data_IF_900216262840
#
_entry.id   IF_900216262840
#
_cell.length_a   1.000
_cell.length_b   1.000
_cell.length_c   1.000
_cell.angle_alpha   90.00
_cell.angle_beta   90.00
_cell.angle_gamma   90.00
#
_symmetry.space_group_name_H-M   'P 1'
#
loop_
_entity.id
_entity.type
_entity.pdbx_description
1 polymer ?
#
# COMPACT_ATOMS: atom_id res chain seq x y z
N UNK A 1 23.82 23.83 -0.46
CA UNK A 1 22.58 23.70 -0.62
C UNK A 1 21.66 22.33 -1.04
N UNK A 2 20.84 22.02 -0.21
CA UNK A 2 20.42 20.64 -0.53
C UNK A 2 18.89 21.15 -1.65
N UNK A 3 19.82 20.42 -2.71
CA UNK A 3 18.30 20.82 -3.89
C UNK A 3 17.08 20.13 -3.62
N UNK A 4 16.70 19.98 -2.88
CA UNK A 4 15.49 19.03 -2.49
C UNK A 4 14.46 18.98 -4.17
N UNK A 5 14.84 17.58 -4.69
CA UNK A 5 14.13 17.37 -6.09
C UNK A 5 12.68 17.50 -6.25
N UNK A 6 12.12 18.34 -6.88
CA UNK A 6 10.76 19.08 -7.39
C UNK A 6 10.32 17.21 -7.43
N UNK A 7 10.32 16.55 -7.57
CA UNK A 7 9.71 15.19 -7.53
C UNK A 7 8.15 15.38 -6.86
N UNK A 8 7.31 14.74 -7.96
CA UNK A 8 5.90 14.46 -7.40
C UNK A 8 5.61 13.00 -6.33
N UNK A 9 5.72 13.61 -5.23
CA UNK A 9 5.21 12.41 -4.20
C UNK A 9 3.69 11.71 -4.11
N UNK A 10 4.26 10.44 -4.71
CA UNK A 10 2.87 9.53 -5.10
C UNK A 10 2.44 8.55 -3.82
N UNK A 11 1.73 8.25 -3.19
CA UNK A 11 1.29 6.93 -2.75
C UNK A 11 0.68 5.81 -3.46
N UNK A 12 1.44 4.89 -2.92
CA UNK A 12 0.86 3.43 -3.71
C UNK A 12 -0.23 2.28 -2.34
N UNK A 13 -1.24 2.05 -2.20
CA UNK A 13 -1.72 0.46 -1.33
C UNK A 13 -2.37 -0.09 -2.30
N UNK A 14 -2.08 -1.20 -2.30
CA UNK A 14 -1.66 -2.79 -2.97
C UNK A 14 -2.77 -3.29 -2.19
N UNK A 15 -3.72 -3.98 -2.93
CA UNK A 15 -4.56 -4.66 -1.84
C UNK A 15 -6.09 -5.18 -2.72
N UNK A 16 -6.24 -6.71 -1.90
CA UNK A 16 -7.63 -7.13 -2.93
C UNK A 16 -8.61 -6.12 -2.89
N UNK A 17 -9.34 -5.54 -1.79
CA UNK A 17 -9.97 -4.55 -1.21
C UNK A 17 -11.34 -5.29 -1.34
N UNK A 18 -11.45 -6.44 -0.64
CA UNK A 18 -12.19 -7.27 -0.56
C UNK A 18 -13.09 -7.35 0.81
N UNK A 19 -14.26 -6.72 1.12
CA UNK A 19 -14.23 -4.97 0.22
C UNK A 19 -13.24 -4.34 0.86
N UNK A 20 -12.83 -3.00 0.24
CA UNK A 20 -12.46 -1.90 0.98
C UNK A 20 -13.01 -1.25 2.32
N UNK A 21 -12.05 -0.86 3.27
CA UNK A 21 -12.92 -0.70 4.48
C UNK A 21 -12.30 0.80 4.83
N UNK A 22 -13.20 1.65 6.19
CA UNK A 22 -12.97 2.78 6.90
C UNK A 22 -10.84 2.86 7.29
N UNK A 23 -10.33 1.62 7.69
CA UNK A 23 -9.02 1.25 7.81
C UNK A 23 -7.88 1.48 6.46
N UNK A 24 -8.66 1.55 5.19
CA UNK A 24 -7.95 1.64 4.17
C UNK A 24 -7.98 3.35 3.76
N UNK A 25 -9.22 3.87 4.18
CA UNK A 25 -8.92 5.43 4.38
C UNK A 25 -8.22 6.02 5.00
N UNK A 26 -8.48 5.28 6.17
CA UNK A 26 -7.50 6.25 7.45
C UNK A 26 -5.86 6.47 6.99
N UNK A 27 -5.64 5.20 6.68
CA UNK A 27 -4.17 5.21 6.61
C UNK A 27 -3.63 5.99 5.32
N UNK A 28 -4.25 5.73 4.41
CA UNK A 28 -4.51 7.21 2.95
C UNK A 28 -4.63 8.17 3.46
N UNK A 29 -5.42 8.98 4.43
CA UNK A 29 -5.47 9.98 4.92
C UNK A 29 -4.49 10.27 5.80
N UNK A 30 -3.55 9.59 6.42
CA UNK A 30 -2.94 9.63 7.43
C UNK A 30 -1.22 9.98 6.87
N UNK A 31 -1.36 8.67 5.64
CA UNK A 31 -0.44 9.22 4.59
C UNK A 31 -0.19 10.39 3.81
N UNK A 32 -0.86 11.20 3.60
CA UNK A 32 -1.22 12.11 2.44
C UNK A 32 -0.53 13.51 3.62
N UNK A 33 -1.05 13.25 4.74
CA UNK A 33 -0.94 14.36 6.14
C UNK A 33 0.48 14.49 6.07
N UNK A 34 1.20 13.31 6.74
CA UNK A 34 2.22 12.95 7.34
C UNK A 34 3.41 13.34 6.11
N UNK A 35 3.32 13.23 5.08
CA UNK A 35 4.08 12.83 3.27
C UNK A 35 4.29 13.32 2.57
N UNK A 36 2.96 15.01 2.39
CA UNK A 36 2.67 15.60 1.99
C UNK A 36 2.31 15.25 0.57
N UNK A 37 1.74 13.94 0.40
CA UNK A 37 1.33 13.32 -0.63
C UNK A 37 0.60 14.03 -1.54
N UNK A 38 0.79 14.07 -3.01
CA UNK A 38 0.02 14.27 -3.94
C UNK A 38 -1.31 13.87 -4.20
N UNK A 39 -1.02 12.29 -4.44
CA UNK A 39 -2.13 11.78 -4.52
C UNK A 39 -1.91 10.12 -4.01
N UNK A 40 -2.57 9.55 -4.11
CA UNK A 40 -2.92 7.67 -3.19
C UNK A 40 -3.49 7.05 -4.16
N UNK A 41 -2.56 6.01 -5.03
CA UNK A 41 -2.97 5.44 -5.75
C UNK A 41 -3.46 3.91 -4.89
N UNK A 42 -5.07 3.68 -4.81
CA UNK A 42 -5.16 1.79 -4.65
C UNK A 42 -5.25 1.24 -5.36
N UNK A 43 -4.42 0.46 -5.46
CA UNK A 43 -4.11 -0.56 -6.81
C UNK A 43 -4.65 -1.89 -6.51
N UNK A 44 -5.82 -1.94 -7.00
CA UNK A 44 -6.70 -3.10 -6.84
C UNK A 44 -5.52 -4.48 -7.64
N UNK A 45 -5.71 -5.43 -6.45
CA UNK A 45 -4.59 -6.94 -7.18
C UNK A 45 -5.90 -8.17 -6.96
N UNK A 46 -5.92 -8.94 -8.35
CA UNK A 46 -6.91 -9.86 -8.61
C UNK A 46 -6.25 -11.09 -7.45
N UNK A 47 -4.98 -10.97 -7.26
CA UNK A 47 -4.59 -12.26 -5.93
C UNK A 47 -3.36 -11.39 -5.99
N UNK A 48 -3.74 -11.33 -3.69
CA UNK A 48 -2.16 -11.03 -2.83
C UNK A 48 -1.63 -12.33 -3.17
N UNK A 49 -0.57 -12.27 -3.51
CA UNK A 49 0.60 -14.31 -3.31
C UNK A 49 0.43 -14.91 -2.63
N UNK A 50 -0.03 -14.05 -1.00
CA UNK A 50 -0.52 -15.31 0.10
C UNK A 50 -2.07 -14.99 0.44
N UNK A 51 -2.37 -14.82 -0.49
CA UNK A 51 -4.51 -14.65 -0.10
C UNK A 51 -4.42 -15.96 -1.28
N UNK A 52 -6.09 -16.50 -0.82
CA UNK A 52 -7.05 -16.82 -2.13
C UNK A 52 -7.64 -15.66 -2.93
N UNK A 53 -7.39 -16.50 -4.21
CA UNK A 53 -8.24 -15.27 -5.03
C UNK A 53 -9.40 -14.57 -4.86
N UNK A 54 -9.91 -13.46 -4.96
CA UNK A 54 -10.95 -12.69 -4.95
C UNK A 54 -12.26 -13.65 -5.33
N UNK A 55 -13.29 -14.05 -4.86
CA UNK A 55 -14.50 -13.97 -5.33
C UNK A 55 -15.12 -13.07 -5.78
N UNK A 56 -15.38 -12.26 -5.39
CA UNK A 56 -15.80 -10.89 -5.76
C UNK A 56 -14.72 -10.17 -7.24
N UNK A 57 -15.87 -9.85 -8.18
CA UNK A 57 -15.07 -8.94 -9.38
C UNK A 57 -14.17 -7.89 -8.93
N UNK A 58 -13.30 -7.91 -10.20
CA UNK A 58 -12.44 -6.49 -9.89
C UNK A 58 -13.30 -5.39 -9.90
N UNK A 59 -15.04 -5.15 -10.93
CA UNK A 59 -15.08 -4.34 -11.27
C UNK A 59 -16.16 -4.11 -9.50
N UNK A 60 -16.42 -4.80 -9.17
CA UNK A 60 -17.65 -4.45 -8.05
C UNK A 60 -16.33 -3.70 -6.69
N UNK A 61 -15.34 -4.61 -6.75
CA UNK A 61 -14.51 -4.14 -5.46
C UNK A 61 -13.86 -2.52 -5.96
N UNK A 62 -14.20 -2.03 -7.42
CA UNK A 62 -13.61 -0.62 -7.66
C UNK A 62 -14.72 0.10 -7.13
N UNK A 63 -16.55 -0.33 -7.34
CA UNK A 63 -17.64 0.11 -6.50
C UNK A 63 -17.69 0.40 -5.16
N UNK A 64 -17.16 -0.90 -4.08
CA UNK A 64 -16.89 -0.17 -2.64
C UNK A 64 -15.68 0.59 -2.78
N UNK A 65 -14.17 0.81 -3.35
CA UNK A 65 -13.71 1.15 -3.05
C UNK A 65 -13.63 2.65 -3.69
N UNK A 66 -14.80 2.57 -4.72
CA UNK A 66 -15.34 4.22 -4.71
C UNK A 66 -16.40 4.51 -3.54
N UNK A 67 -16.92 4.03 -2.98
CA UNK A 67 -18.08 4.22 -2.06
C UNK A 67 -17.45 4.61 -0.79
N UNK A 68 -16.12 3.94 -0.24
CA UNK A 68 -15.24 3.80 1.05
C UNK A 68 -14.72 5.29 0.66
N UNK A 69 -14.27 5.88 -0.57
CA UNK A 69 -13.07 7.44 -0.59
C UNK A 69 -14.44 8.28 -0.75
N UNK A 70 -15.72 8.20 -1.18
CA UNK A 70 -16.09 9.46 -0.91
C UNK A 70 -15.57 10.44 -1.81
N UNK A 71 -16.31 11.76 -1.22
CA UNK A 71 -15.28 12.93 -1.96
C UNK A 71 -13.88 12.96 -1.85
N UNK A 72 -12.58 12.11 -1.25
CA UNK A 72 -11.59 12.03 -0.92
C UNK A 72 -10.97 12.07 -2.83
N UNK A 73 -10.97 13.29 -3.55
CA UNK A 73 -10.39 13.27 -4.36
C UNK A 73 -8.75 12.74 -4.81
N UNK A 74 -8.07 12.78 -4.26
CA UNK A 74 -6.56 12.49 -3.94
C UNK A 74 -6.68 10.96 -3.97
N UNK A 75 -7.39 10.42 -3.70
CA UNK A 75 -7.48 9.15 -4.30
C UNK A 75 -8.05 8.31 -5.26
N UNK A 76 -6.88 7.87 -5.71
CA UNK A 76 -7.08 7.62 -7.30
C UNK A 76 -7.28 5.89 -7.16
N UNK A 77 -8.28 4.94 -7.31
CA UNK A 77 -8.63 3.52 -7.29
C UNK A 77 -8.81 3.16 -9.12
N UNK A 78 -7.28 2.33 -8.54
CA UNK A 78 -6.77 1.78 -10.33
C UNK A 78 -7.06 0.13 -10.50
N UNK A 79 -6.79 -0.41 -11.51
CA UNK A 79 -6.35 -1.64 -11.54
C UNK A 79 -5.55 -1.62 -12.72
N UNK A 80 -4.09 -1.92 -12.48
CA UNK A 80 -3.14 -1.85 -13.42
C UNK A 80 -2.63 -3.08 -14.40
N UNK A 81 -3.12 -4.33 -13.59
CA UNK A 81 -2.64 -5.47 -14.00
C UNK A 81 -3.20 -5.90 -15.36
N UNK A 82 -4.37 -5.82 -15.86
CA UNK A 82 -4.23 -6.18 -17.35
C UNK A 82 -3.49 -4.89 -18.41
N UNK A 83 -2.98 -4.01 -17.82
CA UNK A 83 -2.31 -3.21 -18.57
C UNK A 83 -0.70 -3.55 -18.72
N UNK A 84 -0.53 -3.77 -17.60
CA UNK A 84 1.45 -4.33 -17.32
C UNK A 84 1.56 -5.73 -17.31
N UNK A 85 0.32 -6.83 -18.05
CA UNK A 85 -0.13 -8.15 -17.71
C UNK A 85 1.48 -8.79 -16.28
N UNK A 86 0.35 -8.12 -15.52
CA UNK A 86 1.75 -8.78 -14.07
C UNK A 86 0.65 -8.46 -12.59
N UNK A 87 0.57 -9.30 -12.23
CA UNK A 87 0.35 -8.69 -10.44
C UNK A 87 1.09 -8.48 -9.58
N UNK A 88 2.75 -8.84 -10.31
CA UNK A 88 3.49 -7.84 -8.88
C UNK A 88 3.65 -6.73 -8.84
N UNK A 89 4.31 -6.22 -7.59
CA UNK A 89 4.44 -5.03 -6.73
C UNK A 89 5.26 -4.51 -7.40
N UNK A 90 6.37 -5.12 -7.89
CA UNK A 90 7.50 -4.77 -8.42
C UNK A 90 7.39 -3.83 -9.77
N UNK A 91 6.45 -4.36 -10.88
CA UNK A 91 6.16 -4.54 -11.71
C UNK A 91 5.24 -3.44 -12.05
N UNK A 92 4.12 -3.06 -11.30
CA UNK A 92 3.15 -1.98 -10.61
C UNK A 92 4.21 -0.91 -10.36
N UNK A 93 5.34 -0.86 -9.39
CA UNK A 93 6.59 0.02 -8.93
C UNK A 93 6.84 0.76 -10.29
N UNK A 94 7.87 0.13 -11.05
CA UNK A 94 8.28 -0.06 -12.54
C UNK A 94 7.20 0.66 -13.58
N UNK A 95 6.19 0.14 -13.82
CA UNK A 95 5.28 0.99 -14.67
C UNK A 95 5.23 2.26 -13.74
N UNK A 96 4.95 2.52 -12.54
CA UNK A 96 4.57 4.00 -12.48
C UNK A 96 6.05 4.51 -12.68
N UNK A 97 7.04 4.33 -12.42
CA UNK A 97 8.63 4.71 -12.57
C UNK A 97 8.95 5.20 -13.96
N UNK A 98 8.27 4.85 -14.27
CA UNK A 98 8.78 5.54 -16.60
C UNK A 98 8.33 7.28 -16.40
N UNK A 99 7.38 7.67 -15.49
CA UNK A 99 7.60 9.00 -15.20
C UNK A 99 8.82 9.28 -14.29
N UNK A 100 10.07 9.89 -14.76
CA UNK A 100 11.31 10.28 -14.21
C UNK A 100 10.77 11.03 -12.87
N UNK A 101 9.70 12.10 -12.67
CA UNK A 101 9.83 12.90 -11.64
C UNK A 101 8.87 12.28 -10.77
N UNK A 102 9.02 11.38 -10.05
CA UNK A 102 7.89 10.85 -9.04
C UNK A 102 8.69 10.35 -7.75
N UNK A 103 8.34 10.35 -6.91
CA UNK A 103 8.61 9.50 -5.58
C UNK A 103 7.44 8.61 -5.00
N UNK A 104 8.16 7.45 -4.87
CA UNK A 104 6.98 6.46 -4.52
C UNK A 104 6.85 6.22 -2.80
N UNK A 105 6.00 6.35 -2.39
CA UNK A 105 5.50 5.90 -0.95
C UNK A 105 4.65 5.02 -0.96
N UNK A 106 5.00 3.68 -0.66
CA UNK A 106 4.22 2.36 -0.71
C UNK A 106 4.15 1.63 0.59
N UNK A 107 2.39 1.98 0.43
CA UNK A 107 2.09 1.67 2.38
C UNK A 107 1.89 0.46 2.37
N UNK A 108 1.74 0.18 3.37
CA UNK A 108 1.06 -1.40 4.19
C UNK A 108 0.90 -1.15 5.60
N UNK A 109 0.25 -1.85 5.89
CA UNK A 109 -0.40 -2.80 7.54
C UNK A 109 0.87 -3.40 8.19
N UNK A 110 1.25 -3.35 9.15
CA UNK A 110 2.07 -4.18 10.04
C UNK A 110 2.57 -5.77 9.83
N UNK A 111 1.16 -6.05 9.67
CA UNK A 111 0.62 -8.02 9.48
C UNK A 111 1.81 -8.03 8.11
N UNK A 112 1.37 -7.05 7.12
CA UNK A 112 2.24 -7.57 5.53
C UNK A 112 3.94 -7.58 5.75
N UNK A 113 4.09 -6.82 6.70
CA UNK A 113 5.65 -6.37 6.77
C UNK A 113 6.36 -7.56 7.26
N UNK A 114 5.72 -8.08 8.32
CA UNK A 114 6.35 -9.71 8.76
C UNK A 114 7.06 -10.52 7.58
N UNK A 115 5.77 -10.64 6.52
CA UNK A 115 6.18 -11.50 5.33
C UNK A 115 6.86 -10.60 4.44
N UNK A 116 7.17 -9.43 4.44
CA UNK A 116 7.83 -8.48 3.65
C UNK A 116 8.38 -9.16 2.27
N UNK A 117 9.92 -9.67 3.27
CA UNK A 117 10.68 -10.47 2.48
C UNK A 117 10.62 -11.67 1.70
N UNK A 118 9.65 -12.11 1.95
CA UNK A 118 8.57 -13.60 0.84
C UNK A 118 8.39 -12.80 -0.52
N UNK A 119 8.09 -11.61 -0.66
CA UNK A 119 7.47 -11.07 -1.72
C UNK A 119 8.51 -10.99 -2.97
N UNK A 120 8.18 -11.18 -4.43
CA UNK A 120 8.61 -11.45 -5.13
C UNK A 120 9.31 -10.05 -5.43
N UNK A 121 10.47 -9.88 -5.34
CA UNK A 121 11.83 -8.94 -5.92
C UNK A 121 11.75 -8.04 -4.36
N UNK A 122 11.59 -8.16 -3.35
CA UNK A 122 11.29 -7.29 -2.29
C UNK A 122 12.68 -6.41 -1.88
N UNK A 123 14.00 -6.80 -2.16
CA UNK A 123 15.00 -6.08 -2.26
C UNK A 123 14.68 -5.04 -2.90
N UNK A 124 14.19 -5.20 -4.64
CA UNK A 124 14.29 -4.07 -5.31
C UNK A 124 13.42 -3.02 -4.95
N UNK A 125 12.11 -3.81 -4.66
CA UNK A 125 10.91 -2.85 -4.22
C UNK A 125 11.58 -2.02 -3.61
N UNK A 126 12.00 -2.39 -2.71
CA UNK A 126 12.49 -1.24 -1.20
C UNK A 126 13.85 -0.29 -1.59
N UNK A 127 14.39 -0.96 -2.99
CA UNK A 127 15.73 0.09 -3.43
C UNK A 127 14.77 0.99 -4.15
N UNK A 128 13.48 0.77 -4.41
CA UNK A 128 12.61 1.63 -5.47
C UNK A 128 11.39 2.44 -4.75
N UNK A 129 11.04 2.18 -3.46
CA UNK A 129 10.23 3.48 -2.83
C UNK A 129 10.66 3.98 -1.17
N UNK A 130 10.10 4.50 -0.96
CA UNK A 130 9.97 4.90 0.51
C UNK A 130 8.62 4.09 1.12
N UNK A 131 8.84 3.11 1.92
CA UNK A 131 8.22 2.41 2.51
C UNK A 131 7.36 2.85 3.98
N UNK A 132 6.12 2.96 3.89
CA UNK A 132 5.43 3.38 4.73
C UNK A 132 4.34 2.24 5.66
N UNK A 133 4.87 2.05 6.79
CA UNK A 133 4.25 0.50 7.61
C UNK A 133 3.34 1.55 8.58
N UNK A 134 2.01 1.21 8.46
CA UNK A 134 1.14 1.33 9.33
C UNK A 134 0.61 0.26 10.42
N UNK A 135 1.07 0.60 11.99
CA UNK A 135 0.72 -0.19 13.17
C UNK A 135 -0.68 -0.96 12.82
N UNK A 136 -0.81 -2.02 13.33
CA UNK A 136 -1.90 -2.63 13.50
C UNK A 136 -2.13 -4.01 14.97
N UNK A 137 -3.14 -3.67 15.40
CA UNK A 137 -3.40 -4.54 16.75
C UNK A 137 -2.53 -5.75 16.95
N UNK A 138 -2.29 -5.79 17.42
CA UNK A 138 -1.44 -7.61 17.42
C UNK A 138 0.08 -7.86 16.68
N UNK A 139 0.34 -6.92 15.96
CA UNK A 139 1.25 -6.96 14.73
C UNK A 139 2.54 -6.17 14.89
N UNK A 140 2.71 -5.15 16.02
CA UNK A 140 3.67 -4.18 16.69
C UNK A 140 5.10 -5.48 16.38
N UNK A 141 4.62 -5.97 17.61
CA UNK A 141 6.01 -6.22 17.98
C UNK A 141 6.45 -7.37 17.08
N UNK A 142 6.14 -8.09 16.19
CA UNK A 142 6.38 -9.43 15.08
C UNK A 142 6.85 -8.51 14.12
N UNK A 143 6.16 -7.39 13.81
CA UNK A 143 6.65 -6.27 12.47
C UNK A 143 7.77 -5.91 12.79
N UNK A 144 8.46 -5.23 13.70
CA UNK A 144 9.68 -4.74 14.21
C UNK A 144 10.74 -5.71 14.54
N UNK A 145 10.77 -6.97 14.64
CA UNK A 145 11.43 -7.89 14.48
C UNK A 145 11.39 -8.83 12.94
N UNK A 146 10.86 -7.70 12.49
CA UNK A 146 10.85 -8.88 11.13
C UNK A 146 12.30 -8.63 10.18
N UNK A 147 12.69 -9.91 9.27
CA UNK A 147 13.85 -9.81 8.57
C UNK A 147 13.72 -8.42 7.98
N UNK A 148 12.74 -7.78 7.25
CA UNK A 148 13.03 -6.72 6.58
C UNK A 148 13.45 -5.26 7.30
N UNK A 149 12.32 -5.08 8.33
CA UNK A 149 12.17 -4.02 9.65
C UNK A 149 13.97 -3.96 10.16
N UNK A 150 14.61 -4.87 10.81
CA UNK A 150 16.19 -5.23 10.39
C UNK A 150 17.15 -4.96 9.45
N UNK A 151 16.67 -5.17 8.47
CA UNK A 151 17.58 -4.79 6.87
C UNK A 151 17.67 -3.49 6.81
N UNK A 152 16.25 -2.59 6.29
CA UNK A 152 16.35 -1.44 5.96
C UNK A 152 16.48 -0.40 6.96
N UNK A 153 15.99 -1.07 8.62
CA UNK A 153 15.71 -0.04 9.52
C UNK A 153 14.89 1.41 9.35
N UNK A 154 15.09 2.41 9.50
CA UNK A 154 14.32 3.68 10.00
C UNK A 154 14.76 4.70 8.60
N UNK A 155 15.73 4.13 7.39
CA UNK A 155 16.08 4.94 6.65
C UNK A 155 15.05 5.03 5.28
N UNK A 156 14.62 3.99 4.93
CA UNK A 156 13.91 3.54 3.77
C UNK A 156 12.43 3.03 4.24
N UNK A 157 12.45 2.57 5.10
CA UNK A 157 10.84 2.18 5.81
C UNK A 157 10.95 2.77 7.26
N UNK A 158 9.11 3.41 7.45
CA UNK A 158 8.69 4.34 8.31
C UNK A 158 7.81 3.55 8.93
N UNK A 159 8.09 3.29 10.37
CA UNK A 159 6.88 2.59 11.13
C UNK A 159 5.57 3.86 11.93
N UNK A 160 4.81 3.71 11.73
CA UNK A 160 3.67 4.34 11.87
C UNK A 160 2.87 3.99 13.09
N UNK A 161 2.53 4.54 14.05
CA UNK A 161 1.76 4.37 15.17
C UNK A 161 0.71 4.77 14.75
N UNK A 162 -0.18 3.52 14.59
CA UNK A 162 -1.86 4.18 14.13
C UNK A 162 -3.32 3.36 14.82
N UNK A 163 -3.74 4.25 15.90
CA UNK A 163 -4.42 3.44 16.53
C UNK A 163 -5.91 3.92 15.71
N UNK A 164 -6.07 4.09 14.52
CA UNK A 164 -7.63 5.15 14.40
C UNK A 164 -8.09 3.41 14.13
N UNK A 165 -8.06 2.37 13.59
CA UNK A 165 -9.26 1.78 13.20
C UNK A 165 -8.66 0.32 12.72
N UNK A 166 -9.24 -0.97 14.11
CA UNK A 166 -8.99 -2.03 14.06
C UNK A 166 -9.73 -2.94 13.35
N UNK A 167 -9.76 -2.79 11.87
CA UNK A 167 -10.80 -3.47 11.44
C UNK A 167 -9.82 -4.62 10.11
N UNK A 168 -10.61 -5.66 9.42
CA UNK A 168 -9.95 -5.81 8.48
C UNK A 168 -11.09 -6.57 7.23
N UNK A 169 -10.88 -6.44 6.32
CA UNK A 169 -11.55 -7.03 4.78
C UNK A 169 -12.13 -8.63 5.39
N UNK A 170 -11.34 -9.30 5.93
CA UNK A 170 -11.43 -10.97 6.47
C UNK A 170 -12.63 -11.09 7.32
N UNK A 171 -12.75 -10.03 8.42
CA UNK A 171 -13.58 -9.62 8.83
C UNK A 171 -14.58 -9.41 8.91
N UNK A 172 -15.37 -8.43 7.88
CA UNK A 172 -16.29 -7.79 7.20
C UNK A 172 -16.89 -9.13 6.48
N UNK A 173 -16.00 -10.01 5.90
CA UNK A 173 -17.25 -11.29 4.88
C UNK A 173 -17.65 -11.86 5.78
N UNK A 174 -17.71 -11.85 7.18
CA UNK A 174 -18.09 -12.79 8.03
C UNK A 174 -19.41 -12.61 8.57
N UNK A 175 -19.54 -10.97 8.37
CA UNK A 175 -21.12 -9.87 8.50
C UNK A 175 -21.81 -9.85 7.78
#
# INVERSE_FOLDING_TARGET
MNLKSNKTKIGILGGSFDPAHKGHLAISKEAKKRFELKNIIWAITKKNPFKNQSKTSVTERIKFCKKIIGKNSFIKVRFYENKINSNKTIDLINHLKKNKNIEIYFLMGADNLINFHKWYKSKSISQKCNILVFDRHGYKKNSLKSKTFRALGNTTLKFIEFNKVNISSSQLRKI
#
